data_IF_173243790603
#
_entry.id   IF_173243790603
#
_cell.length_a   1.000
_cell.length_b   1.000
_cell.length_c   1.000
_cell.angle_alpha   90.00
_cell.angle_beta   90.00
_cell.angle_gamma   90.00
#
_symmetry.space_group_name_H-M   'P 1'
#
loop_
_entity.id
_entity.type
_entity.pdbx_description
1 polymer ?
#
# COMPACT_ATOMS: atom_id res chain seq x y z
N UNK A 1 -35.14 -21.93 -20.97
CA UNK A 1 -36.51 -21.64 -20.82
C UNK A 1 -36.96 -21.63 -19.48
N UNK A 2 -36.44 -21.66 -18.46
CA UNK A 2 -36.71 -22.56 -17.27
C UNK A 2 -36.12 -21.62 -15.86
N UNK A 3 -35.71 -20.29 -15.71
CA UNK A 3 -34.92 -19.71 -14.72
C UNK A 3 -35.70 -19.42 -13.93
N UNK A 4 -36.95 -18.92 -14.63
CA UNK A 4 -37.88 -17.09 -14.28
C UNK A 4 -38.95 -17.70 -12.94
N UNK A 5 -39.34 -18.81 -13.20
CA UNK A 5 -40.40 -19.08 -12.79
C UNK A 5 -40.48 -19.98 -11.17
N UNK A 6 -39.04 -20.75 -10.58
CA UNK A 6 -38.70 -21.33 -9.43
C UNK A 6 -38.76 -20.01 -8.63
N UNK A 7 -38.52 -18.91 -9.07
CA UNK A 7 -37.75 -17.31 -8.23
C UNK A 7 -39.44 -17.36 -7.83
N UNK A 8 -40.01 -16.91 -8.43
CA UNK A 8 -41.73 -16.71 -7.94
C UNK A 8 -42.55 -17.70 -7.34
N UNK A 9 -42.24 -18.50 -7.24
CA UNK A 9 -42.96 -19.78 -6.39
C UNK A 9 -42.15 -19.66 -5.42
N UNK A 10 -40.84 -19.75 -5.22
CA UNK A 10 -40.30 -19.96 -3.55
C UNK A 10 -40.79 -18.16 -2.82
N UNK A 11 -41.08 -17.23 -3.24
CA UNK A 11 -41.65 -16.15 -2.81
C UNK A 11 -42.69 -15.89 -2.19
N UNK A 12 -44.13 -16.81 -2.32
CA UNK A 12 -45.40 -16.84 -2.07
C UNK A 12 -44.81 -18.64 -0.45
N UNK A 13 -44.29 -18.93 -0.61
CA UNK A 13 -44.70 -20.22 0.09
C UNK A 13 -43.97 -19.59 1.53
N UNK A 14 -44.85 -20.49 2.63
CA UNK A 14 -44.40 -19.40 3.88
C UNK A 14 -43.45 -20.85 4.94
N UNK A 15 -43.24 -20.29 6.11
CA UNK A 15 -42.53 -21.44 6.53
C UNK A 15 -40.85 -21.85 5.70
N UNK A 16 -40.56 -20.86 5.38
CA UNK A 16 -38.93 -20.79 4.79
C UNK A 16 -37.91 -20.70 5.78
N UNK A 17 -36.79 -21.91 5.55
CA UNK A 17 -35.46 -21.45 6.23
C UNK A 17 -34.30 -20.93 5.30
N UNK A 18 -33.79 -19.65 6.08
CA UNK A 18 -32.37 -18.58 5.29
C UNK A 18 -31.25 -19.39 5.97
N UNK A 19 -30.77 -19.27 4.80
CA UNK A 19 -29.29 -19.93 5.26
C UNK A 19 -28.12 -18.48 4.80
N UNK A 20 -27.81 -18.13 6.20
CA UNK A 20 -26.42 -17.20 5.52
C UNK A 20 -25.03 -18.00 6.25
N UNK A 21 -24.23 -17.63 4.97
CA UNK A 21 -23.20 -18.34 5.18
C UNK A 21 -21.92 -17.31 4.30
N UNK A 22 -20.73 -17.29 5.05
CA UNK A 22 -19.81 -16.49 4.23
C UNK A 22 -19.49 -16.81 2.88
N UNK A 23 -19.12 -16.47 2.20
CA UNK A 23 -18.65 -16.39 0.33
C UNK A 23 -17.61 -17.77 1.13
N UNK A 24 -16.39 -17.43 1.62
CA UNK A 24 -15.29 -18.50 1.96
C UNK A 24 -16.06 -19.86 2.01
N UNK A 25 -16.72 -20.00 2.46
CA UNK A 25 -17.10 -21.19 3.12
C UNK A 25 -18.29 -22.56 2.14
N UNK A 26 -18.71 -21.20 0.76
CA UNK A 26 -19.36 -21.86 -0.29
C UNK A 26 -17.76 -22.66 -1.25
N UNK A 27 -18.46 -24.60 -1.14
CA UNK A 27 -17.73 -25.10 -2.27
C UNK A 27 -18.59 -25.55 -3.38
N UNK A 28 -17.75 -25.16 -4.37
CA UNK A 28 -18.29 -25.00 -6.01
C UNK A 28 -17.12 -26.70 -6.41
N UNK A 29 -17.77 -27.85 -6.70
CA UNK A 29 -16.73 -28.75 -7.62
C UNK A 29 -17.42 -28.92 -9.28
N UNK A 30 -15.81 -29.23 -9.90
CA UNK A 30 -16.35 -28.40 -11.54
C UNK A 30 -17.15 -29.63 -11.65
N UNK A 31 -17.78 -30.74 -11.24
CA UNK A 31 -18.91 -31.62 -11.79
C UNK A 31 -19.94 -31.41 -11.39
N UNK A 32 -20.18 -30.38 -10.26
CA UNK A 32 -21.52 -29.86 -10.10
C UNK A 32 -22.70 -29.03 -10.97
N UNK A 33 -23.78 -28.99 -10.91
CA UNK A 33 -24.63 -28.67 -12.04
C UNK A 33 -24.76 -27.13 -11.88
N UNK A 34 -24.96 -26.45 -12.91
CA UNK A 34 -25.39 -24.67 -12.49
C UNK A 34 -26.14 -24.47 -11.53
N UNK A 35 -26.08 -23.47 -10.44
CA UNK A 35 -26.39 -23.38 -8.92
C UNK A 35 -26.43 -24.32 -7.99
N UNK A 36 -25.67 -25.51 -8.19
CA UNK A 36 -25.59 -26.54 -6.69
C UNK A 36 -24.10 -25.99 -6.20
N UNK A 37 -24.27 -25.33 -5.15
CA UNK A 37 -23.09 -25.64 -4.07
C UNK A 37 -23.38 -26.09 -2.67
N UNK A 38 -22.51 -26.90 -2.46
CA UNK A 38 -22.13 -27.35 -0.67
C UNK A 38 -21.55 -26.43 0.11
N UNK A 39 -21.32 -26.74 1.22
CA UNK A 39 -20.44 -25.79 2.40
C UNK A 39 -19.03 -26.61 2.85
N UNK A 40 -18.35 -25.95 3.30
CA UNK A 40 -16.96 -26.34 3.18
C UNK A 40 -16.93 -26.93 5.21
N UNK A 41 -17.70 -26.42 6.30
CA UNK A 41 -18.32 -26.31 7.32
C UNK A 41 -19.15 -25.91 7.43
N UNK A 42 -20.22 -26.70 7.85
CA UNK A 42 -22.24 -26.66 8.42
C UNK A 42 -21.76 -25.55 9.31
N UNK A 43 -20.66 -25.68 10.55
CA UNK A 43 -20.94 -24.40 12.01
C UNK A 43 -20.87 -23.20 11.38
N UNK A 44 -20.10 -22.68 10.07
CA UNK A 44 -19.96 -21.55 10.03
C UNK A 44 -21.33 -20.90 9.40
N UNK A 45 -22.82 -21.95 9.55
CA UNK A 45 -23.39 -21.88 8.80
C UNK A 45 -25.10 -21.03 9.70
N UNK A 46 -25.78 -20.15 9.76
CA UNK A 46 -26.58 -19.94 10.45
C UNK A 46 -27.77 -20.17 9.63
N UNK A 47 -29.02 -20.69 10.27
CA UNK A 47 -30.21 -21.04 10.07
C UNK A 47 -31.10 -20.07 10.79
N UNK A 48 -32.08 -19.51 9.78
CA UNK A 48 -33.27 -18.37 10.12
C UNK A 48 -34.51 -19.03 9.52
N UNK A 49 -35.06 -19.79 10.53
CA UNK A 49 -36.66 -19.86 10.36
C UNK A 49 -37.64 -18.41 10.41
N UNK A 50 -38.23 -18.47 9.49
CA UNK A 50 -38.88 -17.46 9.02
C UNK A 50 -40.63 -17.91 8.61
N UNK A 51 -41.72 -17.81 9.46
CA UNK A 51 -42.94 -18.70 9.71
C UNK A 51 -43.76 -18.26 8.69
N UNK A 52 -43.86 -17.02 8.33
CA UNK A 52 -44.63 -16.11 7.84
C UNK A 52 -43.82 -15.03 7.06
N UNK A 53 -44.17 -14.86 6.00
CA UNK A 53 -43.98 -13.42 5.26
C UNK A 53 -44.94 -11.67 5.47
N UNK A 54 -44.51 -11.24 6.13
CA UNK A 54 -45.09 -9.95 5.91
C UNK A 54 -44.98 -9.02 5.03
N UNK A 55 -45.69 -9.05 3.64
CA UNK A 55 -45.81 -8.51 2.89
C UNK A 55 -46.02 -7.48 2.96
N UNK A 56 -46.31 -6.41 4.28
CA UNK A 56 -46.80 -4.90 4.52
C UNK A 56 -45.19 -4.34 4.52
N UNK A 57 -44.46 -4.60 5.19
CA UNK A 57 -43.24 -4.85 5.89
C UNK A 57 -41.72 -4.47 4.53
N UNK A 58 -42.22 -5.96 3.81
CA UNK A 58 -41.04 -6.02 2.83
C UNK A 58 -41.83 -4.52 1.99
N UNK A 59 -42.75 -4.55 1.79
CA UNK A 59 -43.76 -3.13 0.75
C UNK A 59 -42.95 -2.03 1.15
N UNK A 60 -43.00 -1.82 2.24
CA UNK A 60 -42.68 -0.13 2.98
C UNK A 60 -40.79 -0.48 2.84
N UNK A 61 -39.86 -0.90 3.00
CA UNK A 61 -38.88 -0.89 2.83
C UNK A 61 -38.06 -0.45 1.92
N UNK A 62 -39.42 -1.66 0.88
CA UNK A 62 -38.89 -1.25 -1.24
C UNK A 62 -39.08 -0.12 -1.31
N UNK A 63 -40.09 0.61 -0.75
CA UNK A 63 -40.64 2.37 -1.01
C UNK A 63 -38.98 3.12 -0.35
N UNK A 64 -38.88 2.83 0.82
CA UNK A 64 -37.33 3.28 1.15
C UNK A 64 -35.85 2.88 0.69
N UNK A 65 -35.97 2.07 -0.24
CA UNK A 65 -34.69 1.87 -0.96
C UNK A 65 -34.53 2.28 -1.78
N UNK A 66 -33.13 3.59 -1.07
CA UNK A 66 -32.81 4.27 -2.21
C UNK A 66 -31.31 3.85 -2.77
N UNK A 67 -31.66 2.68 -4.20
CA UNK A 67 -30.31 1.96 -4.58
C UNK A 67 -29.36 3.24 -5.04
N UNK A 68 -28.22 3.56 -4.35
CA UNK A 68 -26.81 4.48 -4.99
C UNK A 68 -26.58 3.23 -5.33
N UNK A 69 -25.86 3.66 -6.82
CA UNK A 69 -25.18 2.80 -7.65
C UNK A 69 -23.65 3.74 -7.74
N UNK A 70 -22.97 3.37 -6.68
CA UNK A 70 -21.88 3.81 -7.26
C UNK A 70 -20.85 2.78 -7.93
N UNK A 71 -20.10 3.63 -9.19
CA UNK A 71 -19.39 2.89 -9.79
C UNK A 71 -17.93 2.58 -9.54
N UNK A 72 -18.56 1.44 -8.34
CA UNK A 72 -16.89 0.55 -8.42
C UNK A 72 -15.83 0.01 -8.86
N UNK A 73 -16.12 0.72 -10.21
CA UNK A 73 -14.93 1.06 -11.11
C UNK A 73 -14.11 2.03 -10.85
N UNK A 74 -14.94 3.03 -11.05
CA UNK A 74 -13.96 4.60 -10.49
C UNK A 74 -13.35 4.37 -9.35
N UNK A 75 -14.06 3.98 -8.27
CA UNK A 75 -13.45 3.96 -6.60
C UNK A 75 -12.18 3.07 -6.86
N UNK A 76 -12.07 1.99 -7.60
CA UNK A 76 -10.93 1.01 -7.40
C UNK A 76 -10.00 2.05 -8.01
N UNK A 77 -9.93 2.50 -9.33
CA UNK A 77 -8.99 3.03 -10.16
C UNK A 77 -8.35 4.33 -9.55
N UNK A 78 -9.49 4.96 -8.99
CA UNK A 78 -9.03 6.20 -7.86
C UNK A 78 -8.03 6.06 -6.38
N UNK A 79 -8.17 4.28 -5.84
CA UNK A 79 -7.79 4.39 -4.91
C UNK A 79 -6.54 3.22 -5.25
N UNK A 80 -6.30 2.96 -6.55
CA UNK A 80 -5.26 2.27 -7.43
C UNK A 80 -4.08 3.64 -7.44
N UNK A 81 -4.72 4.73 -7.84
CA UNK A 81 -4.07 6.08 -8.38
C UNK A 81 -3.12 6.66 -7.22
N UNK A 82 -4.00 6.57 -6.04
CA UNK A 82 -3.53 7.20 -4.43
C UNK A 82 -2.37 6.16 -4.96
N UNK A 83 -2.65 5.16 -4.36
CA UNK A 83 -1.70 3.78 -3.94
C UNK A 83 0.04 4.14 -4.97
N UNK A 84 -0.38 4.32 -6.11
CA UNK A 84 1.03 4.28 -7.18
C UNK A 84 1.03 5.97 -6.50
N UNK A 85 0.75 6.97 -6.63
CA UNK A 85 0.90 8.19 -6.12
C UNK A 85 2.07 8.12 -5.04
N UNK A 86 1.77 7.62 -3.70
CA UNK A 86 2.39 7.55 -2.78
C UNK A 86 3.49 6.95 -2.79
N UNK A 87 3.67 5.75 -3.26
CA UNK A 87 4.73 5.08 -3.69
C UNK A 87 5.86 5.62 -4.63
N UNK A 88 5.43 6.38 -5.76
CA UNK A 88 5.98 6.96 -6.19
C UNK A 88 7.34 8.53 -5.45
N UNK A 89 5.66 9.12 -4.66
CA UNK A 89 6.69 9.91 -4.19
C UNK A 89 7.49 9.17 -2.80
N UNK A 90 7.30 8.56 -1.90
CA UNK A 90 7.95 7.71 -1.12
C UNK A 90 9.46 6.89 -1.57
N UNK A 91 9.53 6.75 -2.77
CA UNK A 91 10.65 6.29 -4.07
C UNK A 91 11.29 7.81 -4.11
N UNK A 92 10.82 8.63 -4.70
CA UNK A 92 11.37 9.70 -4.77
C UNK A 92 12.26 10.68 -3.77
N UNK A 93 11.47 10.24 -2.24
CA UNK A 93 12.35 10.90 -1.65
C UNK A 93 12.86 9.97 -1.02
N UNK A 94 13.14 8.63 -1.16
CA UNK A 94 14.65 7.97 -0.66
C UNK A 94 15.78 8.35 -1.45
N UNK A 95 15.37 8.35 -2.91
CA UNK A 95 16.30 8.95 -4.20
C UNK A 95 16.75 10.01 -3.89
N UNK A 96 16.05 10.90 -3.40
CA UNK A 96 16.70 12.59 -2.85
C UNK A 96 17.75 12.41 -1.97
N UNK A 97 17.11 11.32 -0.61
CA UNK A 97 17.94 11.50 0.41
C UNK A 97 19.35 10.77 0.12
N UNK A 98 19.56 9.75 -0.48
CA UNK A 98 20.59 8.70 -1.10
C UNK A 98 21.33 10.10 -1.93
N UNK A 99 20.80 10.57 -2.95
CA UNK A 99 21.85 11.48 -3.47
C UNK A 99 22.19 12.51 -2.66
N UNK A 100 21.60 13.33 -1.46
CA UNK A 100 22.45 14.02 -0.41
C UNK A 100 23.26 13.39 -0.33
N UNK A 101 22.95 12.30 0.34
CA UNK A 101 23.97 11.83 1.10
C UNK A 101 25.50 11.37 0.65
N UNK A 102 24.91 10.98 -0.74
CA UNK A 102 26.22 10.88 -1.81
C UNK A 102 26.96 12.14 -2.04
N UNK A 103 26.52 12.97 -2.37
CA UNK A 103 26.86 14.55 -2.33
C UNK A 103 28.03 14.71 -1.32
N UNK A 104 27.53 14.84 0.12
CA UNK A 104 28.00 15.18 1.10
C UNK A 104 29.40 14.24 1.47
N UNK A 105 29.24 13.41 1.31
CA UNK A 105 30.76 12.19 1.11
C UNK A 105 31.32 12.21 0.15
N UNK A 106 31.23 13.05 -1.02
CA UNK A 106 32.13 13.49 -2.27
C UNK A 106 32.67 14.37 -1.51
N UNK A 107 31.83 15.32 -1.29
CA UNK A 107 32.43 16.31 -0.55
C UNK A 107 33.72 16.02 0.33
N UNK A 108 33.15 15.33 1.31
CA UNK A 108 33.92 15.70 2.50
C UNK A 108 35.46 14.57 1.85
N UNK A 109 35.14 13.43 0.95
CA UNK A 109 36.33 13.27 0.30
C UNK A 109 37.06 13.66 -0.45
N UNK A 110 36.57 14.80 -1.43
CA UNK A 110 37.43 16.34 -1.81
C UNK A 110 38.42 16.60 -1.29
N UNK A 111 37.65 17.54 0.32
CA UNK A 111 37.62 18.08 1.23
C UNK A 111 39.63 17.15 1.93
N UNK A 112 39.13 15.99 1.90
CA UNK A 112 40.09 15.28 2.65
C UNK A 112 41.24 14.92 1.46
N UNK A 113 40.58 14.92 0.24
CA UNK A 113 42.19 14.48 -0.62
C UNK A 113 43.03 15.83 -0.59
N UNK A 114 42.01 16.95 -0.87
CA UNK A 114 42.30 18.50 -1.12
C UNK A 114 43.31 18.92 0.01
N UNK A 115 42.86 18.77 0.87
CA UNK A 115 43.69 18.80 2.63
C UNK A 115 45.02 18.05 2.44
N UNK A 116 45.79 17.46 1.84
CA UNK A 116 47.07 16.84 1.19
C UNK A 116 47.78 17.76 0.11
N UNK A 117 46.83 18.30 -0.43
CA UNK A 117 47.24 18.43 -1.65
C UNK A 117 48.05 20.22 -1.59
N UNK A 118 47.67 20.71 -0.84
CA UNK A 118 47.85 22.05 -0.03
C UNK A 118 49.13 21.87 0.76
N UNK A 119 49.61 20.84 1.47
CA UNK A 119 50.45 20.28 2.46
C UNK A 119 51.74 19.71 1.79
N UNK A 120 51.72 19.69 0.83
CA UNK A 120 52.57 19.08 -0.18
C UNK A 120 52.99 20.13 -1.19
N UNK A 121 53.01 21.27 -1.43
CA UNK A 121 53.41 22.17 -2.16
C UNK A 121 54.51 22.72 -1.38
N UNK A 122 55.80 23.23 -2.96
CA UNK A 122 57.18 23.49 -2.56
C UNK A 122 56.98 24.07 -1.54
N UNK A 123 56.42 24.92 -1.80
CA UNK A 123 56.44 26.35 -0.77
C UNK A 123 56.04 25.78 1.00
N UNK A 124 55.34 25.58 0.80
CA UNK A 124 54.49 25.08 2.55
C UNK A 124 56.12 23.78 2.88
N UNK A 125 56.64 23.10 2.23
CA UNK A 125 57.70 22.30 2.70
C UNK A 125 58.87 23.21 3.07
N UNK A 126 59.16 23.96 2.03
CA UNK A 126 60.30 24.98 2.15
C UNK A 126 59.91 25.88 3.40
N UNK A 127 59.04 26.34 3.79
CA UNK A 127 58.84 26.81 5.46
C UNK A 127 58.89 26.15 6.55
N UNK A 128 58.47 24.92 6.47
CA UNK A 128 58.44 23.72 7.30
C UNK A 128 60.05 22.85 7.79
N UNK A 129 60.52 23.64 6.83
CA UNK A 129 62.09 23.13 6.68
C UNK A 129 62.84 24.24 7.94
N UNK A 130 63.71 23.13 8.23
CA UNK A 130 64.78 23.54 9.43
C UNK A 130 66.38 23.95 8.69
N UNK A 131 66.38 23.25 8.16
CA UNK A 131 67.85 23.29 7.31
C UNK A 131 68.48 24.47 6.78
N UNK A 132 67.71 25.17 5.91
CA UNK A 132 68.06 26.25 5.08
C UNK A 132 66.89 27.99 5.98
N UNK A 133 67.54 27.73 7.13
CA UNK A 133 67.16 29.10 7.57
C UNK A 133 68.52 29.61 8.21
N UNK A 134 68.04 31.23 7.70
CA UNK A 134 69.23 31.71 7.93
C UNK A 134 69.56 32.42 9.39
N UNK A 135 71.26 32.45 10.10
CA UNK A 135 71.56 32.81 11.33
C UNK A 135 70.89 33.96 12.01
N UNK A 136 70.60 34.65 11.67
CA UNK A 136 69.52 35.89 12.39
C UNK A 136 68.09 35.37 12.69
N UNK A 137 67.36 34.18 12.60
CA UNK A 137 66.22 33.47 12.98
C UNK A 137 66.23 33.71 14.62
N UNK A 138 67.05 33.97 15.44
CA UNK A 138 67.32 33.86 16.71
C UNK A 138 67.09 35.10 17.63
N UNK A 139 67.15 36.17 16.38
CA UNK A 139 67.20 37.37 16.94
C UNK A 139 66.25 38.35 17.06
N UNK A 140 64.90 38.02 16.50
CA UNK A 140 63.70 38.26 16.72
C UNK A 140 62.85 37.68 18.05
N UNK A 141 63.46 36.97 19.05
CA UNK A 141 63.11 36.74 20.32
C UNK A 141 63.79 37.11 21.53
N UNK A 142 64.54 38.01 21.63
CA UNK A 142 65.14 38.48 23.00
C UNK A 142 64.27 40.28 22.57
#
# INVERSE_FOLDING_TARGET
MLVETDFWEGNKKDNITIIYTPWSNLKKDGSMAAGQVTFHNHKLVRKVYVKQRENPIVNRLNKTRVEKYPDLRAEKEEDAKKKQRGDRKTRDEQRAKEKKKQQEYEQLKWQKDHAYDDMFTEDNLEASNNQDRDEDFLDDFM
#
